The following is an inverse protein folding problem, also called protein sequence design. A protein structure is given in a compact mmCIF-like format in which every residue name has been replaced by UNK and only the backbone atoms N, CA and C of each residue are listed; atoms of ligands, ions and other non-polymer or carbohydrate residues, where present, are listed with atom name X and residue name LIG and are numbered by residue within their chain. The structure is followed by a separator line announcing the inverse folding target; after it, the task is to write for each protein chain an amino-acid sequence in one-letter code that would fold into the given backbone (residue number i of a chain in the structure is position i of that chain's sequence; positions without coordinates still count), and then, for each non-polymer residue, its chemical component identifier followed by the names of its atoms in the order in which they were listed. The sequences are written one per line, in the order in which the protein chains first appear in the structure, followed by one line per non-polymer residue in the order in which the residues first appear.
data_IF_938643418064
#
_entry.id   IF_938643418064
#
_cell.length_a   1.000
_cell.length_b   1.000
_cell.length_c   1.000
_cell.angle_alpha   90.00
_cell.angle_beta   90.00
_cell.angle_gamma   90.00
#
_symmetry.space_group_name_H-M   'P 1'
#
loop_
_entity.id
_entity.type
_entity.pdbx_description
1 polymer ?
#
# COMPACT_ATOMS: atom_id res chain seq x y z
N UNK A 1 -18.40 24.58 9.26
CA UNK A 1 -17.51 24.43 8.41
C UNK A 1 -16.85 23.52 7.43
N UNK A 2 -17.05 21.98 8.23
CA UNK A 2 -17.07 20.80 6.90
C UNK A 2 -17.88 19.59 7.14
N UNK A 3 -18.19 20.22 5.78
CA UNK A 3 -18.93 19.08 5.25
C UNK A 3 -19.05 19.46 3.21
N UNK A 4 -18.18 19.28 2.96
CA UNK A 4 -18.23 19.76 1.49
C UNK A 4 -16.94 18.44 1.08
N UNK A 5 -17.36 17.87 0.05
CA UNK A 5 -16.10 16.67 -0.42
C UNK A 5 -16.24 15.53 0.32
N UNK A 6 -17.15 14.91 0.37
CA UNK A 6 -17.26 13.38 0.83
C UNK A 6 -16.05 12.73 0.95
N UNK A 7 -15.12 12.60 1.26
CA UNK A 7 -14.46 11.65 1.38
C UNK A 7 -15.42 10.04 1.03
N UNK A 8 -14.91 9.57 -0.46
CA UNK A 8 -15.71 8.08 -0.63
C UNK A 8 -14.67 7.02 0.56
N UNK A 9 -15.12 6.08 0.71
CA UNK A 9 -14.63 4.77 1.89
C UNK A 9 -13.57 4.73 1.05
N UNK A 10 -12.86 4.58 -0.58
CA UNK A 10 -11.94 4.19 -1.05
C UNK A 10 -11.06 5.48 -1.23
N UNK A 11 -11.12 6.72 -1.05
CA UNK A 11 -9.73 7.21 -1.15
C UNK A 11 -9.45 7.47 0.34
N UNK A 12 -10.23 7.51 1.86
CA UNK A 12 -9.82 7.27 2.90
C UNK A 12 -8.69 5.48 2.93
N UNK A 13 -9.75 4.51 2.65
CA UNK A 13 -9.02 3.50 2.02
C UNK A 13 -7.13 3.51 1.81
N UNK A 14 -7.80 4.33 0.84
CA UNK A 14 -6.36 4.40 -0.55
C UNK A 14 -5.02 5.35 0.53
N UNK A 15 -5.41 6.33 1.02
CA UNK A 15 -4.55 6.78 2.34
C UNK A 15 -4.22 5.88 2.97
N UNK A 16 -5.02 5.71 3.94
CA UNK A 16 -4.14 4.67 5.01
C UNK A 16 -3.42 3.54 4.76
N UNK A 17 -3.65 2.63 2.83
CA UNK A 17 -3.01 1.62 3.11
C UNK A 17 -1.75 2.43 1.95
N UNK A 18 -1.39 3.75 1.75
CA UNK A 18 -0.12 4.25 1.25
C UNK A 18 0.93 4.58 2.63
N UNK A 19 -0.02 5.47 3.13
CA UNK A 19 1.00 5.96 4.89
C UNK A 19 1.61 4.65 5.53
N UNK A 20 0.60 3.60 5.40
CA UNK A 20 1.12 2.16 6.20
C UNK A 20 1.99 1.72 5.37
N UNK A 21 2.03 1.43 3.47
CA UNK A 21 3.40 1.19 2.58
C UNK A 21 4.49 1.96 2.85
N UNK A 22 4.41 3.07 2.77
CA UNK A 22 5.26 4.33 3.62
C UNK A 22 6.00 3.47 4.57
N UNK A 23 5.35 3.30 5.89
CA UNK A 23 6.12 2.89 7.24
C UNK A 23 6.49 1.63 6.89
N UNK A 24 5.91 0.45 6.51
CA UNK A 24 6.36 -0.90 6.06
C UNK A 24 7.73 -1.22 4.93
N UNK A 25 7.12 -0.40 4.36
CA UNK A 25 8.39 -1.18 3.15
C UNK A 25 10.06 -0.78 3.36
N UNK A 26 10.37 0.23 4.44
CA UNK A 26 11.84 0.03 5.09
C UNK A 26 12.08 -1.22 5.81
N UNK A 27 11.07 -1.45 6.59
CA UNK A 27 11.35 -2.43 7.53
C UNK A 27 11.30 -3.73 6.87
N UNK A 28 10.55 -3.92 5.80
CA UNK A 28 10.33 -5.00 5.19
C UNK A 28 11.73 -5.46 4.41
N UNK A 29 11.93 -3.85 3.57
CA UNK A 29 13.57 -4.32 3.40
C UNK A 29 14.83 -4.74 3.84
N UNK A 30 14.69 -3.81 5.36
CA UNK A 30 15.28 -4.31 6.08
C UNK A 30 15.91 -5.87 6.81
N UNK A 31 14.33 -6.18 6.68
CA UNK A 31 14.24 -7.91 7.15
C UNK A 31 14.94 -8.83 5.95
N UNK A 32 14.62 -8.60 4.83
CA UNK A 32 15.10 -9.27 3.78
C UNK A 32 16.32 -9.35 3.54
N UNK A 33 16.56 -8.04 3.81
CA UNK A 33 18.67 -8.15 3.53
C UNK A 33 18.83 -8.86 5.25
N UNK A 34 18.80 -8.89 6.13
CA UNK A 34 18.77 -10.25 7.36
C UNK A 34 18.45 -11.01 7.57
N UNK A 35 17.15 -11.64 6.44
CA UNK A 35 17.15 -12.91 6.75
C UNK A 35 17.72 -13.74 5.27
N UNK A 36 18.84 -13.08 4.52
CA UNK A 36 19.70 -13.46 3.34
C UNK A 36 18.57 -13.80 2.24
N UNK A 37 17.49 -13.47 1.99
CA UNK A 37 16.18 -13.78 0.94
C UNK A 37 16.34 -13.28 -0.03
N UNK A 38 16.88 -13.07 -0.92
CA UNK A 38 17.71 -12.63 -1.90
C UNK A 38 15.95 -12.66 -3.04
N UNK A 39 15.44 -11.92 -3.39
CA UNK A 39 14.29 -11.84 -4.29
C UNK A 39 14.64 -10.75 -5.37
N UNK A 40 14.67 -10.51 -6.11
CA UNK A 40 14.98 -9.63 -7.72
C UNK A 40 13.49 -8.45 -7.62
N UNK A 41 14.38 -7.45 -7.30
CA UNK A 41 13.97 -5.83 -6.90
C UNK A 41 13.57 -5.29 -8.20
N UNK A 42 12.01 -6.30 -8.87
CA UNK A 42 11.22 -5.71 -10.48
C UNK A 42 10.99 -4.52 -10.31
N UNK A 43 10.65 -3.21 -10.92
CA UNK A 43 9.79 -2.48 -10.79
C UNK A 43 8.69 -2.74 -11.75
N UNK A 44 7.53 -2.30 -10.97
CA UNK A 44 6.36 -3.23 -11.60
C UNK A 44 5.46 -1.78 -12.24
N UNK A 45 4.83 -1.62 -13.03
CA UNK A 45 4.09 -0.17 -13.74
C UNK A 45 2.98 0.10 -12.46
N UNK A 46 2.75 -0.52 -11.60
CA UNK A 46 2.07 -0.52 -10.75
C UNK A 46 3.00 -0.27 -9.34
N UNK A 47 2.37 0.71 -8.48
CA UNK A 47 3.15 0.75 -6.82
C UNK A 47 1.99 -0.47 -6.08
N UNK A 48 3.04 -0.50 -5.08
CA UNK A 48 2.87 -1.57 -4.41
C UNK A 48 1.01 -1.11 -3.46
N UNK A 49 1.20 0.15 -3.17
CA UNK A 49 -0.42 0.89 -2.73
C UNK A 49 -1.37 0.52 -3.20
N UNK A 50 -1.09 0.67 -4.87
CA UNK A 50 -2.00 0.41 -5.65
C UNK A 50 -2.58 -1.11 -5.70
N UNK A 51 -1.65 -1.82 -5.92
CA UNK A 51 -2.07 -3.22 -5.99
C UNK A 51 -2.65 -3.80 -4.49
N UNK A 52 -2.50 -3.52 -3.36
CA UNK A 52 -2.93 -3.56 -2.04
C UNK A 52 -4.00 -3.21 -2.14
N UNK A 53 -4.34 -1.91 -2.45
CA UNK A 53 -6.06 -1.58 -3.02
C UNK A 53 -6.82 -1.80 -3.81
N UNK A 54 -6.36 -2.68 -5.15
CA UNK A 54 -6.97 -3.82 -5.96
C UNK A 54 -7.56 -4.69 -4.85
N UNK A 55 -6.66 -5.38 -4.44
CA UNK A 55 -6.89 -6.78 -3.47
C UNK A 55 -7.73 -5.93 -2.85
N UNK A 56 -7.75 -5.17 -1.63
CA UNK A 56 -8.87 -4.99 -0.67
C UNK A 56 -10.04 -4.50 -1.27
N UNK A 57 -10.52 -3.66 -2.30
CA UNK A 57 -11.54 -3.46 -3.08
C UNK A 57 -11.99 -5.12 -3.92
N UNK A 58 -11.38 -5.53 -4.51
CA UNK A 58 -11.89 -7.13 -4.69
C UNK A 58 -12.49 -7.52 -3.75
N UNK A 59 -11.79 -7.55 -2.19
CA UNK A 59 -12.28 -8.63 -1.37
C UNK A 59 -13.80 -7.60 -0.87
N UNK A 60 -13.60 -6.50 -1.19
CA UNK A 60 -15.44 -6.07 0.01
C UNK A 60 -16.44 -5.99 -1.49
N UNK A 61 -16.11 -6.57 -2.40
CA UNK A 61 -17.17 -6.89 -3.56
C UNK A 61 -17.81 -8.24 -3.25
#
# INVERSE_FOLDING_TARGET
MYNALGMNNLETVFVDVDDFYQTFFPTWKKHLISSGIKQRNHPSHLSVSKVMMIVITFHQS
#
